data_IF_441419076499
#
_entry.id   IF_441419076499
#
_cell.length_a   1.000
_cell.length_b   1.000
_cell.length_c   1.000
_cell.angle_alpha   90.00
_cell.angle_beta   90.00
_cell.angle_gamma   90.00
#
_symmetry.space_group_name_H-M   'P 1'
#
loop_
_entity.id
_entity.type
_entity.pdbx_description
1 polymer ?
#
# COMPACT_ATOMS: atom_id res chain seq x y z
N UNK A 1 6.38 -4.20 1.27
CA UNK A 1 8.14 -3.92 0.63
C UNK A 1 8.84 -2.32 1.06
N UNK A 2 8.17 -1.39 1.07
CA UNK A 2 8.69 -0.20 1.39
C UNK A 2 9.68 -0.19 2.18
N UNK A 3 8.98 -0.43 3.67
CA UNK A 3 9.63 -0.70 4.94
C UNK A 3 11.31 -0.76 4.53
N UNK A 4 11.65 -1.62 3.67
CA UNK A 4 12.93 -2.53 3.17
C UNK A 4 14.03 -1.07 2.44
N UNK A 5 12.89 -0.19 1.81
CA UNK A 5 13.40 0.57 0.97
C UNK A 5 14.01 1.80 2.49
N UNK A 6 13.57 2.09 3.38
CA UNK A 6 13.72 2.46 4.25
C UNK A 6 15.47 1.91 4.91
N UNK A 7 15.51 0.95 5.21
CA UNK A 7 16.81 -0.04 5.63
C UNK A 7 17.72 0.35 4.62
N UNK A 8 17.10 0.10 3.62
CA UNK A 8 18.10 0.24 2.44
C UNK A 8 18.82 1.73 2.48
N UNK A 9 17.88 2.62 2.55
CA UNK A 9 18.39 4.38 2.64
C UNK A 9 18.98 4.43 3.33
N UNK A 10 19.14 3.92 4.73
CA UNK A 10 19.82 4.30 6.03
C UNK A 10 20.92 3.60 5.84
N UNK A 11 21.60 2.59 5.18
CA UNK A 11 22.22 2.25 4.54
C UNK A 11 22.95 2.64 3.48
N UNK A 12 22.40 3.36 2.29
CA UNK A 12 22.84 4.18 1.77
C UNK A 12 22.64 5.53 1.25
N UNK A 13 22.89 6.25 2.34
CA UNK A 13 22.26 8.12 2.25
C UNK A 13 21.94 8.54 0.87
N UNK A 14 23.20 8.44 -0.09
CA UNK A 14 23.01 8.85 -1.13
C UNK A 14 22.07 8.71 -2.16
N UNK A 15 21.39 7.30 -1.68
CA UNK A 15 20.00 7.17 -2.72
C UNK A 15 18.87 7.50 -2.78
N UNK A 16 18.88 8.45 -1.51
CA UNK A 16 17.74 9.66 -1.43
C UNK A 16 16.24 8.44 -1.58
N UNK A 17 16.15 7.49 -0.72
CA UNK A 17 15.38 6.90 -0.79
C UNK A 17 14.12 6.78 0.85
N UNK A 18 14.65 8.17 1.93
CA UNK A 18 13.83 8.13 3.23
C UNK A 18 12.68 8.84 2.90
N UNK A 19 12.28 9.04 1.60
CA UNK A 19 10.88 9.40 1.17
C UNK A 19 9.77 8.13 1.86
N UNK A 20 10.37 7.16 1.57
CA UNK A 20 9.79 6.11 1.34
C UNK A 20 9.15 5.83 3.33
N UNK A 21 9.56 6.60 4.17
CA UNK A 21 9.58 6.03 5.52
C UNK A 21 8.21 6.95 5.79
N UNK A 22 7.58 5.66 6.85
CA UNK A 22 6.40 6.14 7.28
C UNK A 22 5.14 6.04 5.88
N UNK A 23 5.55 5.63 4.91
CA UNK A 23 4.19 5.86 4.07
C UNK A 23 4.22 4.01 2.68
N UNK A 24 4.28 2.84 3.91
CA UNK A 24 4.71 2.10 3.63
C UNK A 24 3.43 1.31 2.74
N UNK A 25 3.62 1.01 1.36
CA UNK A 25 2.48 -0.07 0.68
C UNK A 25 1.22 0.90 0.39
N UNK A 26 0.65 1.69 1.75
CA UNK A 26 -0.62 2.51 1.34
C UNK A 26 -0.65 3.64 0.87
N UNK A 27 0.53 3.92 0.19
CA UNK A 27 0.14 5.13 -0.07
C UNK A 27 0.19 5.41 -1.64
N UNK A 28 -0.54 6.49 -1.99
CA UNK A 28 -1.56 6.52 -2.75
C UNK A 28 -1.86 8.32 -3.47
N UNK A 29 -1.84 8.66 -4.29
CA UNK A 29 -1.97 9.90 -4.72
C UNK A 29 -3.41 10.21 -6.34
N UNK A 30 -4.08 11.35 -5.75
CA UNK A 30 -4.42 11.76 -7.07
C UNK A 30 -4.12 12.50 -8.24
N UNK A 31 -3.84 12.27 -9.66
CA UNK A 31 -3.76 12.78 -10.62
C UNK A 31 -4.33 12.83 -11.48
N UNK A 32 -4.15 14.21 -12.39
CA UNK A 32 -4.90 14.63 -13.78
C UNK A 32 -4.31 14.02 -14.82
N UNK A 33 -5.78 13.06 -14.92
CA UNK A 33 -5.08 12.15 -16.20
C UNK A 33 -5.83 12.75 -17.34
N UNK A 34 -6.28 14.00 -17.96
CA UNK A 34 -5.91 14.64 -18.58
C UNK A 34 -7.70 14.71 -18.92
N UNK A 35 -8.19 14.47 -20.49
CA UNK A 35 -9.46 14.66 -20.54
C UNK A 35 -10.56 13.34 -19.82
N UNK A 36 -9.76 12.50 -19.18
CA UNK A 36 -10.70 11.33 -18.46
C UNK A 36 -10.47 11.75 -17.02
N UNK A 37 -10.48 12.99 -16.80
CA UNK A 37 -10.76 13.35 -15.39
C UNK A 37 -9.67 12.76 -14.29
N UNK A 38 -9.66 13.12 -13.13
CA UNK A 38 -8.53 12.74 -12.07
C UNK A 38 -8.40 11.09 -11.86
N UNK A 39 -7.29 10.74 -11.79
CA UNK A 39 -6.93 9.19 -11.18
C UNK A 39 -6.32 8.64 -10.33
N UNK A 40 -6.78 7.94 -9.31
CA UNK A 40 -5.40 7.67 -8.39
C UNK A 40 -4.22 6.44 -8.92
N UNK A 41 -3.36 7.15 -8.62
CA UNK A 41 -2.21 6.73 -9.05
C UNK A 41 -1.16 5.59 -7.65
N UNK A 42 -1.32 4.48 -7.65
CA UNK A 42 -0.75 3.88 -6.43
C UNK A 42 0.95 3.80 -6.14
N UNK A 43 1.08 4.34 -5.50
CA UNK A 43 3.10 4.26 -4.86
C UNK A 43 3.61 2.50 -3.97
N UNK A 44 2.29 1.91 -3.78
CA UNK A 44 2.92 0.31 -4.09
C UNK A 44 3.74 -0.06 -5.04
N UNK A 45 5.31 -0.32 -4.74
CA UNK A 45 6.12 -0.82 -5.43
C UNK A 45 6.18 -2.35 -6.04
N UNK A 46 4.99 -3.28 -5.50
CA UNK A 46 4.35 -4.31 -6.22
C UNK A 46 3.35 -3.93 -7.08
N UNK A 47 2.51 -2.91 -7.10
CA UNK A 47 0.99 -2.15 -7.98
C UNK A 47 2.15 -1.91 -9.10
N UNK A 48 3.61 -1.35 -9.11
CA UNK A 48 3.77 -0.20 -9.84
C UNK A 48 5.07 -1.28 -10.57
N UNK A 49 5.81 -2.53 -9.92
CA UNK A 49 6.21 -3.17 -10.84
C UNK A 49 5.56 -4.33 -11.97
N UNK A 50 4.26 -4.69 -11.04
CA UNK A 50 3.26 -5.28 -12.25
C UNK A 50 2.79 -4.56 -13.41
N UNK A 51 2.40 -3.56 -13.16
CA UNK A 51 2.00 -2.23 -14.20
C UNK A 51 3.16 -2.61 -15.09
N UNK A 52 4.55 -1.92 -14.61
CA UNK A 52 5.15 -1.45 -15.87
C UNK A 52 5.53 -2.65 -16.41
N UNK A 53 5.68 -4.10 -15.94
CA UNK A 53 5.85 -5.47 -16.68
C UNK A 53 4.60 -5.83 -17.38
N UNK A 54 3.42 -5.17 -17.52
CA UNK A 54 2.13 -5.25 -18.24
C UNK A 54 1.80 -4.26 -19.45
N UNK A 55 3.19 -3.49 -19.67
CA UNK A 55 3.22 -2.60 -20.42
C UNK A 55 2.42 -0.98 -20.07
N UNK A 56 1.99 -0.99 -18.64
CA UNK A 56 1.96 0.63 -17.85
C UNK A 56 0.43 0.59 -18.34
N UNK A 57 -0.40 -0.17 -19.03
CA UNK A 57 -1.94 -0.53 -19.74
C UNK A 57 -2.88 -0.45 -18.44
N UNK A 58 -2.29 -1.51 -17.27
CA UNK A 58 -3.68 -1.86 -16.39
C UNK A 58 -2.88 -1.18 -14.82
N UNK A 59 -4.27 -0.85 -14.84
CA UNK A 59 -3.87 -0.38 -13.10
C UNK A 59 -4.03 -1.33 -11.83
N UNK A 60 -3.14 -1.51 -11.49
CA UNK A 60 -2.97 -2.66 -10.30
C UNK A 60 -3.10 -1.25 -8.99
N UNK A 61 -4.00 -1.47 -8.56
CA UNK A 61 -4.38 -0.49 -7.27
C UNK A 61 -4.56 -1.59 -5.74
N UNK A 62 -5.15 -3.09 -5.84
CA UNK A 62 -5.97 -3.34 -5.27
C UNK A 62 -4.78 -3.97 -4.01
N UNK A 63 -3.59 -4.18 -4.17
CA UNK A 63 -2.36 -4.48 -2.90
C UNK A 63 -2.53 -2.49 -2.08
N UNK A 64 -2.26 -1.15 -2.53
CA UNK A 64 -2.39 -0.20 -2.12
C UNK A 64 -3.52 -0.06 -1.52
N UNK A 65 -4.80 -0.38 -1.70
CA UNK A 65 -6.69 -0.60 -1.31
C UNK A 65 -6.45 -1.38 -0.03
N UNK A 66 -5.44 -2.65 -0.18
CA UNK A 66 -5.94 -3.59 0.80
C UNK A 66 -4.36 -2.76 2.35
N UNK A 67 -3.81 -2.36 1.71
CA UNK A 67 -2.68 -1.86 2.66
C UNK A 67 -3.44 -0.91 3.28
N UNK A 68 -3.96 0.14 2.54
CA UNK A 68 -4.72 1.61 3.11
C UNK A 68 -5.66 0.96 4.30
N UNK A 69 -6.55 -0.27 3.90
CA UNK A 69 -7.51 -0.59 4.79
C UNK A 69 -7.05 -1.01 6.02
N UNK A 70 -5.75 -2.10 6.00
CA UNK A 70 -4.67 -2.47 6.95
C UNK A 70 -4.76 -1.48 7.64
N UNK A 71 -3.95 -0.10 7.11
CA UNK A 71 -3.31 0.49 8.13
C UNK A 71 -4.42 1.85 8.88
N UNK A 72 -5.75 1.88 8.05
CA UNK A 72 -7.10 2.61 8.86
C UNK A 72 -7.35 1.45 9.68
N UNK A 73 -7.24 -0.02 9.98
CA UNK A 73 -7.90 -0.60 11.24
C UNK A 73 -6.88 -0.42 12.16
N UNK A 74 -5.57 -0.43 11.49
CA UNK A 74 -4.54 -0.55 12.91
C UNK A 74 -4.53 0.48 13.53
N UNK A 75 -4.87 2.17 12.88
CA UNK A 75 -4.91 3.18 13.34
C UNK A 75 -6.13 3.14 14.24
N UNK A 76 -7.30 2.57 14.02
CA UNK A 76 -8.43 2.61 15.05
C UNK A 76 -8.77 1.77 15.72
N UNK A 77 -8.00 0.36 15.99
CA UNK A 77 -8.27 -0.72 16.60
C UNK A 77 -6.83 -0.80 17.28
N UNK A 78 -5.62 -0.89 16.66
CA UNK A 78 -4.79 -1.29 16.87
C UNK A 78 -3.92 -2.42 16.52
N UNK A 79 -3.10 -2.74 16.17
CA UNK A 79 -2.21 -4.08 15.03
C UNK A 79 -2.58 -5.31 15.59
N UNK A 80 -2.49 -5.36 17.33
CA UNK A 80 -2.63 -6.92 17.59
C UNK A 80 -4.28 -7.29 17.48
N UNK A 81 -5.41 -6.25 17.67
CA UNK A 81 -6.58 -6.17 16.76
C UNK A 81 -7.03 -7.01 15.65
N UNK A 82 -6.01 -6.15 14.66
CA UNK A 82 -6.23 -6.66 13.43
C UNK A 82 -6.04 -7.87 13.14
N UNK A 83 -4.12 -8.38 14.05
CA UNK A 83 -4.05 -10.03 13.99
C UNK A 83 -4.81 -10.64 14.39
N UNK A 84 -4.99 -10.71 15.70
CA UNK A 84 -6.06 -11.77 15.70
C UNK A 84 -7.57 -11.74 15.33
N UNK A 85 -8.30 -10.65 14.59
CA UNK A 85 -9.47 -10.73 13.59
C UNK A 85 -9.03 -11.26 12.36
N UNK A 86 -7.81 -11.24 11.63
CA UNK A 86 -7.75 -11.69 10.82
C UNK A 86 -7.34 -13.62 10.89
N UNK A 87 -7.18 -13.54 11.88
CA UNK A 87 -7.03 -15.33 12.41
C UNK A 87 -8.13 -16.17 12.49
N UNK A 88 -8.56 -15.25 13.32
CA UNK A 88 -9.98 -16.04 13.94
C UNK A 88 -11.04 -16.14 12.61
N UNK A 89 -10.72 -14.95 11.51
CA UNK A 89 -12.00 -15.15 10.33
C UNK A 89 -11.54 -15.48 8.77
N UNK A 90 -9.92 -16.41 9.17
CA UNK A 90 -9.19 -16.65 7.97
C UNK A 90 -10.06 -17.12 6.98
N UNK A 91 -10.60 -18.25 7.82
CA UNK A 91 -11.83 -19.15 6.99
C UNK A 91 -12.80 -18.93 6.07
N UNK A 92 -13.24 -17.75 7.08
CA UNK A 92 -14.56 -17.23 6.26
C UNK A 92 -14.43 -16.04 5.43
N UNK A 93 -13.00 -15.37 5.26
CA UNK A 93 -12.49 -14.58 4.60
C UNK A 93 -12.74 -13.11 4.37
N UNK A 94 -13.47 -12.66 5.87
CA UNK A 94 -13.96 -11.32 5.67
C UNK A 94 -14.33 -11.26 7.26
N UNK A 95 -13.76 -9.68 7.77
CA UNK A 95 -13.71 -9.40 9.11
C UNK A 95 -15.47 -8.83 9.01
N UNK A 96 -16.17 -9.04 10.17
CA UNK A 96 -17.70 -8.11 10.47
C UNK A 96 -17.40 -7.60 11.37
N UNK A 97 -17.40 -6.38 11.50
CA UNK A 97 -17.73 -5.08 12.73
C UNK A 97 -19.20 -5.04 13.37
N UNK A 98 -19.03 -4.99 14.73
CA UNK A 98 -20.51 -4.69 14.45
C UNK A 98 -20.47 -3.51 15.58
#
# INVERSE_FOLDING_TARGET
AEKEMDVLSQKNPNANLDFWRGIDDFAGEIFPAGKKGDDIVSFDLLDNVISLTHGGLGKYLYHQQEALWNKIFIEYMGEEKLESAVVENLKRGYIELK
#
